data_IF_178756259263
#
_entry.id   IF_178756259263
#
_cell.length_a   1.000
_cell.length_b   1.000
_cell.length_c   1.000
_cell.angle_alpha   90.00
_cell.angle_beta   90.00
_cell.angle_gamma   90.00
#
_symmetry.space_group_name_H-M   'P 1'
#
loop_
_entity.id
_entity.type
_entity.pdbx_description
1 polymer ?
#
# COMPACT_ATOMS: atom_id res chain seq x y z
N UNK A 1 4.90 -5.80 -16.53
CA UNK A 1 3.69 -5.12 -15.69
C UNK A 1 4.44 -5.27 -14.30
N UNK A 2 4.24 -4.21 -13.10
CA UNK A 2 4.56 -4.41 -12.02
C UNK A 2 3.14 -4.44 -11.39
N UNK A 3 3.83 -5.44 -10.10
CA UNK A 3 2.61 -5.90 -9.50
C UNK A 3 1.75 -4.61 -8.79
N UNK A 4 2.19 -3.55 -8.88
CA UNK A 4 1.12 -2.40 -8.41
C UNK A 4 -0.02 -2.16 -9.82
N UNK A 5 0.40 -2.35 -10.85
CA UNK A 5 -0.30 -2.37 -12.47
C UNK A 5 -1.19 -3.47 -12.45
N UNK A 6 -0.66 -4.70 -12.17
CA UNK A 6 -1.88 -5.69 -11.77
C UNK A 6 -2.65 -5.74 -10.87
N UNK A 7 -2.24 -4.71 -9.23
CA UNK A 7 -3.46 -4.66 -8.81
C UNK A 7 -4.53 -3.67 -9.37
N UNK A 8 -3.99 -2.53 -9.88
CA UNK A 8 -4.73 -1.73 -10.43
C UNK A 8 -5.50 -2.02 -11.33
N UNK A 9 -5.10 -2.82 -12.21
CA UNK A 9 -6.09 -3.54 -13.08
C UNK A 9 -7.36 -4.34 -12.91
N UNK A 10 -6.85 -5.69 -11.45
CA UNK A 10 -7.56 -6.22 -10.87
C UNK A 10 -8.70 -5.64 -10.27
N UNK A 11 -8.62 -4.66 -9.94
CA UNK A 11 -9.20 -3.87 -8.53
C UNK A 11 -10.29 -2.48 -9.77
N UNK A 12 -9.94 -2.50 -10.90
CA UNK A 12 -10.62 -1.72 -11.94
C UNK A 12 -11.61 -2.73 -12.04
N UNK A 13 -11.31 -3.58 -12.66
CA UNK A 13 -12.48 -4.91 -12.96
C UNK A 13 -13.85 -4.71 -12.35
N UNK A 14 -13.14 -5.02 -10.65
CA UNK A 14 -14.65 -4.76 -9.61
C UNK A 14 -14.79 -3.24 -9.70
N UNK A 15 -14.63 -2.35 -10.84
CA UNK A 15 -15.46 -1.22 -10.74
C UNK A 15 -14.97 -0.03 -9.35
N UNK A 16 -13.82 -1.14 -8.80
CA UNK A 16 -12.68 0.36 -8.02
C UNK A 16 -12.65 1.47 -9.12
N UNK A 17 -12.56 2.80 -8.26
CA UNK A 17 -11.45 4.18 -8.30
C UNK A 17 -10.21 3.90 -8.26
N UNK A 18 -9.28 3.50 -9.30
CA UNK A 18 -7.91 3.47 -8.67
C UNK A 18 -7.04 4.39 -9.61
N UNK A 19 -5.99 5.23 -8.84
CA UNK A 19 -4.67 5.71 -9.49
C UNK A 19 -3.95 4.43 -9.07
N UNK A 20 -2.53 4.90 -9.96
CA UNK A 20 -1.34 4.50 -9.94
C UNK A 20 -0.52 6.27 -9.96
N UNK A 21 0.57 5.42 -9.28
CA UNK A 21 1.30 6.71 -9.16
C UNK A 21 0.89 8.18 -8.81
N UNK A 22 -0.43 8.28 -7.72
CA UNK A 22 -1.10 9.72 -7.39
C UNK A 22 -0.14 10.06 -6.09
N UNK A 23 -0.16 11.67 -6.55
CA UNK A 23 -0.03 12.85 -5.91
C UNK A 23 -1.00 12.73 -4.83
N UNK A 24 -0.47 12.71 -3.58
CA UNK A 24 -1.00 13.76 -2.40
C UNK A 24 -0.41 14.22 -1.64
N UNK A 25 -1.14 14.79 -0.76
CA UNK A 25 -0.24 15.96 0.60
C UNK A 25 -0.85 14.96 1.78
N UNK A 26 0.31 15.12 2.05
CA UNK A 26 0.38 14.80 3.72
C UNK A 26 -0.05 15.86 4.52
N UNK A 27 0.21 15.20 6.05
CA UNK A 27 -0.22 16.67 7.06
C UNK A 27 0.94 17.36 7.15
N UNK A 28 2.22 17.24 6.85
CA UNK A 28 3.36 17.82 7.07
C UNK A 28 2.81 18.79 5.77
N UNK A 29 2.35 18.72 5.18
CA UNK A 29 1.82 19.73 3.66
C UNK A 29 2.84 19.16 2.44
N UNK A 30 3.77 18.47 2.54
CA UNK A 30 4.64 17.32 1.38
C UNK A 30 3.53 16.87 0.82
N UNK A 31 4.02 16.89 -0.49
CA UNK A 31 2.81 16.29 -1.79
C UNK A 31 3.92 14.91 -1.96
N UNK A 32 3.75 13.36 -1.50
CA UNK A 32 4.27 12.32 -1.76
C UNK A 32 3.70 11.84 -2.90
N UNK A 33 4.09 10.98 -3.89
CA UNK A 33 4.14 10.37 -4.53
C UNK A 33 3.39 8.68 -4.24
N UNK A 34 2.09 8.06 -4.57
CA UNK A 34 1.63 7.07 -3.46
C UNK A 34 1.46 5.95 -4.60
N UNK A 35 2.06 4.69 -4.49
CA UNK A 35 2.30 3.77 -5.44
C UNK A 35 0.62 3.13 -6.16
N UNK A 36 -0.41 3.01 -5.00
CA UNK A 36 -2.01 2.64 -5.85
C UNK A 36 -2.57 3.72 -4.58
N UNK A 37 -3.70 3.99 -5.11
CA UNK A 37 -4.91 5.41 -4.69
C UNK A 37 -6.05 4.40 -5.01
N UNK A 38 -6.58 3.93 -4.14
CA UNK A 38 -7.82 3.23 -4.44
C UNK A 38 -9.51 4.10 -3.25
N UNK A 39 -10.08 4.56 -4.25
CA UNK A 39 -11.62 5.34 -3.73
C UNK A 39 -12.43 4.40 -4.06
N UNK A 40 -13.07 3.88 -2.72
CA UNK A 40 -14.10 3.18 -2.75
C UNK A 40 -14.93 3.19 -1.74
N UNK A 41 -15.41 4.28 -1.41
CA UNK A 41 -16.37 4.83 -0.01
C UNK A 41 -15.13 5.86 0.82
N UNK A 42 -14.32 4.88 0.85
CA UNK A 42 -13.19 5.31 1.51
C UNK A 42 -11.78 5.60 1.08
N UNK A 43 -10.92 6.69 1.70
CA UNK A 43 -9.46 6.81 0.53
C UNK A 43 -8.16 6.07 0.99
N UNK A 44 -7.91 4.42 0.58
CA UNK A 44 -6.92 4.42 0.72
C UNK A 44 -5.17 4.17 0.03
N UNK A 45 -4.56 4.93 0.77
CA UNK A 45 -3.53 4.39 -0.25
C UNK A 45 -2.25 3.70 0.14
N UNK A 46 -2.01 3.35 -0.81
CA UNK A 46 -0.75 1.75 -0.78
C UNK A 46 0.47 2.36 -1.18
N UNK A 47 1.64 1.97 -0.30
CA UNK A 47 3.08 2.36 -0.75
C UNK A 47 3.51 1.16 -0.76
N UNK A 48 4.44 1.23 -1.34
CA UNK A 48 5.36 -0.07 -1.69
C UNK A 48 6.60 0.32 -1.40
N UNK A 49 7.57 -0.85 -0.52
CA UNK A 49 8.77 -0.69 -0.08
C UNK A 49 9.53 -1.52 -1.34
N UNK A 50 10.12 -0.53 -1.75
CA UNK A 50 10.78 -0.78 -3.35
C UNK A 50 11.83 -1.64 -3.13
N UNK A 51 12.54 -1.38 -2.06
CA UNK A 51 14.06 -2.07 -1.92
C UNK A 51 13.92 -2.48 -0.18
N UNK A 52 14.38 -3.49 0.24
CA UNK A 52 14.55 -4.28 1.22
C UNK A 52 15.63 -3.39 2.09
N UNK A 53 15.97 -2.49 2.91
CA UNK A 53 16.73 -1.86 3.40
C UNK A 53 15.93 -0.68 4.50
N UNK A 54 16.67 -0.67 5.93
CA UNK A 54 16.23 -0.18 6.99
C UNK A 54 16.07 1.44 6.97
N UNK A 55 16.80 2.09 6.02
CA UNK A 55 16.64 3.40 5.25
C UNK A 55 15.77 3.71 4.71
N UNK A 56 15.33 2.87 3.42
CA UNK A 56 14.04 2.88 2.98
C UNK A 56 12.87 2.72 3.28
N UNK A 57 13.00 1.33 4.49
CA UNK A 57 11.73 1.69 5.01
C UNK A 57 11.33 2.42 6.25
N UNK A 58 12.20 3.23 6.94
CA UNK A 58 12.33 4.66 7.42
C UNK A 58 11.40 5.19 6.63
N UNK A 59 11.82 5.55 5.29
CA UNK A 59 11.54 6.88 4.46
C UNK A 59 10.04 6.20 3.98
N UNK A 60 9.35 5.15 3.74
CA UNK A 60 8.28 5.01 3.21
C UNK A 60 7.03 4.78 4.14
N UNK A 61 7.80 4.37 5.19
CA UNK A 61 6.89 4.52 6.90
C UNK A 61 6.11 5.72 7.42
N UNK A 62 7.63 6.62 6.98
CA UNK A 62 7.15 8.15 7.60
C UNK A 62 5.90 8.39 6.38
N UNK A 63 6.28 8.57 5.21
CA UNK A 63 5.52 8.89 4.13
C UNK A 63 4.23 8.47 4.14
N UNK A 64 3.91 6.86 4.79
CA UNK A 64 2.79 6.40 4.85
C UNK A 64 1.58 7.06 6.30
N UNK A 65 2.51 7.32 7.23
CA UNK A 65 2.44 7.77 8.34
C UNK A 65 2.05 9.08 8.12
N UNK A 66 2.23 9.95 6.99
CA UNK A 66 1.94 11.32 7.18
C UNK A 66 0.52 11.81 6.60
N UNK A 67 0.42 10.30 5.36
CA UNK A 67 -0.85 10.53 4.69
C UNK A 67 -2.37 9.82 5.49
N UNK A 68 -2.32 10.93 6.95
CA UNK A 68 -3.26 10.77 8.29
C UNK A 68 -4.77 11.11 7.37
N UNK A 69 -5.13 11.48 6.06
CA UNK A 69 -6.16 11.62 5.61
C UNK A 69 -6.10 10.81 4.93
N UNK A 70 -5.79 9.43 4.63
CA UNK A 70 -6.32 8.19 4.09
C UNK A 70 -5.61 6.98 5.26
N UNK A 71 -6.58 5.42 4.99
CA UNK A 71 -6.41 5.25 5.05
C UNK A 71 -5.12 4.17 4.66
N UNK A 72 -4.02 4.67 5.35
CA UNK A 72 -2.57 4.35 4.16
C UNK A 72 -1.66 3.06 4.99
N UNK A 73 -1.52 2.11 4.01
CA UNK A 73 -0.67 1.26 4.16
C UNK A 73 0.55 0.94 3.80
N UNK A 74 1.75 0.53 4.13
CA UNK A 74 3.08 0.17 3.80
C UNK A 74 3.09 -1.39 2.99
N UNK A 75 3.42 -1.85 1.74
CA UNK A 75 3.47 -2.90 1.44
C UNK A 75 4.77 -3.71 1.55
N UNK A 76 4.82 -4.55 2.49
CA UNK A 76 6.39 -5.08 2.22
C UNK A 76 6.43 -6.80 2.15
N UNK A 77 7.10 -6.66 1.35
CA UNK A 77 7.18 -8.38 1.06
C UNK A 77 7.71 -9.11 2.55
N UNK A 78 7.10 -10.26 2.28
CA UNK A 78 7.51 -11.26 3.49
C UNK A 78 9.11 -11.60 3.96
N UNK A 79 9.95 -11.75 2.96
CA UNK A 79 11.56 -11.74 2.74
C UNK A 79 12.09 -10.69 3.63
N UNK A 80 11.53 -9.71 3.37
CA UNK A 80 11.84 -8.71 3.89
C UNK A 80 11.25 -8.17 4.57
N UNK A 81 10.15 -8.08 5.44
CA UNK A 81 9.47 -7.95 6.83
C UNK A 81 10.45 -8.99 7.62
N UNK A 82 10.46 -9.94 7.39
CA UNK A 82 11.21 -11.02 8.58
C UNK A 82 13.03 -10.29 8.76
N UNK A 83 13.54 -9.65 7.84
CA UNK A 83 15.00 -9.06 8.18
C UNK A 83 14.35 -7.38 8.49
N UNK A 84 13.52 -6.65 8.88
CA UNK A 84 13.13 -5.39 9.15
C UNK A 84 12.41 -5.60 10.27
N UNK A 85 11.70 -6.23 10.92
CA UNK A 85 11.00 -6.22 12.01
C UNK A 85 11.39 -7.78 12.71
N UNK A 86 11.82 -7.30 13.54
CA UNK A 86 12.63 -8.19 14.44
C UNK A 86 11.98 -8.89 15.82
N UNK A 87 10.60 -7.91 15.99
CA UNK A 87 9.71 -8.30 17.11
C UNK A 87 8.23 -7.77 17.05
N UNK A 88 8.31 -6.57 16.30
CA UNK A 88 6.96 -5.55 16.07
C UNK A 88 6.93 -5.60 14.56
N UNK A 89 5.45 -5.63 14.20
CA UNK A 89 4.97 -5.39 13.16
C UNK A 89 4.60 -3.95 13.17
N UNK A 90 4.65 -2.96 12.54
CA UNK A 90 3.87 -1.87 12.19
C UNK A 90 2.37 -2.04 11.97
N UNK A 91 1.06 -1.28 12.97
CA UNK A 91 -0.19 -1.43 12.16
C UNK A 91 -0.19 -1.17 10.49
N UNK A 92 0.43 -0.08 10.45
CA UNK A 92 0.37 0.89 8.87
C UNK A 92 1.07 -0.34 8.06
N UNK A 93 1.25 -1.47 7.86
CA UNK A 93 2.04 -2.43 6.99
C UNK A 93 1.20 -3.73 6.34
N UNK A 94 1.33 -3.91 5.72
CA UNK A 94 0.55 -4.99 4.63
C UNK A 94 1.84 -6.07 4.05
N UNK A 95 1.96 -6.99 4.84
CA UNK A 95 2.84 -8.03 4.62
C UNK A 95 2.21 -8.58 3.61
N UNK A 96 3.13 -9.21 2.05
CA UNK A 96 2.80 -10.25 1.34
C UNK A 96 3.42 -11.13 1.15
N UNK A 97 3.51 -12.51 0.87
CA UNK A 97 4.17 -13.15 0.46
C UNK A 97 4.08 -13.43 -1.44
N UNK A 98 3.20 -12.73 -2.24
CA UNK A 98 3.32 -13.17 -3.57
C UNK A 98 2.17 -12.10 -3.83
N UNK A 99 1.82 -12.03 -5.68
CA UNK A 99 0.78 -10.91 -5.83
C UNK A 99 -0.59 -11.06 -5.30
N UNK A 100 -0.46 -12.31 -5.36
CA UNK A 100 -2.20 -13.32 -5.31
C UNK A 100 -2.73 -12.67 -3.82
N UNK A 101 -1.74 -12.95 -2.79
CA UNK A 101 -2.08 -12.61 -1.48
C UNK A 101 -1.39 -11.21 -0.70
N UNK A 102 -1.28 -10.50 -2.12
CA UNK A 102 -1.25 -9.08 -1.75
C UNK A 102 -3.08 -8.87 -2.31
N UNK A 103 -3.25 -9.30 -3.49
CA UNK A 103 -4.41 -8.78 -4.11
C UNK A 103 -5.65 -9.25 -2.89
N UNK A 104 -5.70 -10.08 -2.59
CA UNK A 104 -6.47 -10.73 -1.28
C UNK A 104 -6.83 -9.68 -0.48
N UNK A 105 -5.53 -9.44 0.10
CA UNK A 105 -5.60 -8.73 1.26
C UNK A 105 -6.24 -7.17 0.98
N UNK A 106 -5.85 -6.78 -0.10
CA UNK A 106 -6.18 -5.50 -0.61
C UNK A 106 -7.73 -5.83 -0.70
N UNK A 107 -7.80 -6.50 -1.51
CA UNK A 107 -9.50 -6.75 -1.47
C UNK A 107 -10.93 -6.79 -0.39
N UNK A 108 -10.09 -7.42 0.43
CA UNK A 108 -10.45 -7.68 1.72
C UNK A 108 -10.52 -6.35 2.52
N UNK A 109 -9.13 -5.45 2.48
CA UNK A 109 -9.12 -4.18 3.19
C UNK A 109 -10.11 -3.12 2.29
N UNK A 110 -10.59 -3.68 0.95
CA UNK A 110 -11.04 -2.34 0.34
C UNK A 110 -12.71 -2.73 0.17
N UNK A 111 -12.98 -3.41 1.07
CA UNK A 111 -14.89 -4.54 1.27
C UNK A 111 -15.09 -5.12 -0.10
N UNK A 112 -14.03 -5.30 -0.94
CA UNK A 112 -14.83 -5.88 -2.64
C UNK A 112 -14.66 -7.05 -2.45
N UNK A 113 -16.09 -7.68 -2.27
CA UNK A 113 -16.78 -9.31 -2.08
C UNK A 113 -16.13 -9.60 -3.84
N UNK A 114 -15.48 -11.02 -3.45
CA UNK A 114 -14.73 -11.85 -4.72
C UNK A 114 -16.50 -12.39 -5.09
N UNK A 115 -17.10 -11.80 -5.58
CA UNK A 115 -18.13 -12.45 -6.75
C UNK A 115 -18.15 -13.80 -7.80
#
# INVERSE_FOLDING_TARGET
MTIIEELASALKKRKANVVVKARVKGMSGIEHEVDLLVRNGEKYAFVLLNECSCENFIKQFVKTVDLHGYKSYLLVESSCAEKLFESIKPKSTIIYTDEKDLLSKILSLVELKQS
#
